data_IF_702598973234
#
_entry.id   IF_702598973234
#
_cell.length_a   1.000
_cell.length_b   1.000
_cell.length_c   1.000
_cell.angle_alpha   90.00
_cell.angle_beta   90.00
_cell.angle_gamma   90.00
#
_symmetry.space_group_name_H-M   'P 1'
#
loop_
_entity.id
_entity.type
_entity.pdbx_description
1 polymer ?
#
# COMPACT_ATOMS: atom_id res chain seq x y z
N UNK A 1 17.79 17.84 -7.93
CA UNK A 1 16.55 16.70 -7.21
C UNK A 1 17.37 15.81 -6.19
N UNK A 2 16.92 16.33 -4.79
CA UNK A 2 17.54 15.25 -3.69
C UNK A 2 17.25 13.79 -3.85
N UNK A 3 17.70 13.07 -3.41
CA UNK A 3 17.20 11.84 -2.81
C UNK A 3 15.86 11.43 -2.35
N UNK A 4 15.90 12.16 -1.45
CA UNK A 4 14.82 12.17 -0.40
C UNK A 4 13.43 12.79 -1.52
N UNK A 5 13.97 13.93 -2.16
CA UNK A 5 13.08 14.21 -3.17
C UNK A 5 12.22 13.81 -4.02
N UNK A 6 13.25 13.18 -4.72
CA UNK A 6 13.14 11.99 -5.91
C UNK A 6 12.23 10.96 -5.50
N UNK A 7 12.49 10.23 -3.94
CA UNK A 7 11.73 9.20 -3.52
C UNK A 7 10.67 9.81 -3.56
N UNK A 8 10.16 10.38 -2.49
CA UNK A 8 8.94 11.08 -2.89
C UNK A 8 7.61 11.76 -3.87
N UNK A 9 8.68 11.79 -4.79
CA UNK A 9 8.58 12.23 -6.37
C UNK A 9 7.66 11.14 -6.92
N UNK A 10 8.33 9.70 -6.94
CA UNK A 10 8.21 8.03 -6.95
C UNK A 10 6.93 7.75 -6.40
N UNK A 11 6.51 8.04 -5.31
CA UNK A 11 5.58 7.34 -4.40
C UNK A 11 4.45 8.68 -4.76
N UNK A 12 4.53 9.88 -4.65
CA UNK A 12 3.69 10.79 -5.21
C UNK A 12 2.94 10.17 -6.43
N UNK A 13 3.78 10.06 -7.76
CA UNK A 13 3.22 9.41 -8.59
C UNK A 13 2.31 7.94 -8.82
N UNK A 14 3.14 7.58 -8.04
CA UNK A 14 2.54 5.71 -7.32
C UNK A 14 0.87 6.19 -7.16
N UNK A 15 0.67 6.66 -5.90
CA UNK A 15 0.11 6.66 -5.45
C UNK A 15 -1.57 7.51 -6.27
N UNK A 16 -0.68 8.54 -7.04
CA UNK A 16 -1.83 8.78 -8.45
C UNK A 16 -2.31 8.06 -8.82
N UNK A 17 -1.38 7.69 -9.43
CA UNK A 17 -1.96 6.01 -10.95
C UNK A 17 -2.87 5.03 -9.65
N UNK A 18 -2.55 4.50 -8.43
CA UNK A 18 -3.67 4.21 -7.74
C UNK A 18 -4.78 4.32 -7.40
N UNK A 19 -4.71 5.83 -7.03
CA UNK A 19 -6.57 6.02 -7.12
C UNK A 19 -7.12 5.97 -8.18
N UNK A 20 -6.51 7.04 -9.12
CA UNK A 20 -7.08 7.36 -10.32
C UNK A 20 -7.77 5.85 -11.22
N UNK A 21 -6.90 4.87 -11.24
CA UNK A 21 -7.22 3.66 -11.74
C UNK A 21 -7.91 2.75 -10.65
N UNK A 22 -8.41 3.28 -9.38
CA UNK A 22 -9.08 2.29 -8.36
C UNK A 22 -8.42 1.36 -8.18
N UNK A 23 -7.50 1.26 -8.39
CA UNK A 23 -6.51 -0.11 -7.80
C UNK A 23 -5.88 -0.78 -9.18
N UNK A 24 -6.14 -0.90 -9.86
CA UNK A 24 -5.83 -1.05 -11.43
C UNK A 24 -4.38 -1.03 -11.75
N UNK A 25 -4.03 -0.15 -11.38
CA UNK A 25 -2.50 0.18 -11.46
C UNK A 25 -1.30 -0.92 -10.60
N UNK A 26 -1.95 -2.10 -10.48
CA UNK A 26 -0.88 -3.27 -9.86
C UNK A 26 0.52 -3.15 -10.82
N UNK A 27 0.91 -2.95 -12.15
CA UNK A 27 2.07 -2.81 -12.61
C UNK A 27 2.89 -2.05 -12.71
N UNK A 28 2.35 -0.77 -12.33
CA UNK A 28 3.12 0.30 -12.50
C UNK A 28 3.94 -0.11 -11.02
N UNK A 29 3.56 -0.57 -9.83
CA UNK A 29 3.81 -0.65 -8.48
C UNK A 29 5.54 -1.62 -9.16
N UNK A 30 5.40 -2.39 -9.51
CA UNK A 30 6.59 -3.81 -10.07
C UNK A 30 7.33 -3.03 -10.72
N UNK A 31 6.26 -2.25 -11.81
CA UNK A 31 7.80 -1.87 -13.15
C UNK A 31 8.80 -0.88 -12.58
N UNK A 32 7.90 0.25 -11.54
CA UNK A 32 8.25 1.42 -11.80
C UNK A 32 8.35 2.12 -9.67
N UNK A 33 8.29 0.97 -9.00
CA UNK A 33 9.18 1.24 -7.48
C UNK A 33 9.63 0.12 -6.89
N UNK A 34 9.05 -0.68 -7.02
CA UNK A 34 9.70 -2.00 -5.86
C UNK A 34 10.89 -2.86 -6.68
N UNK A 35 11.67 -2.89 -5.71
CA UNK A 35 12.92 -3.74 -5.66
C UNK A 35 12.69 -5.02 -6.05
N UNK A 36 13.24 -5.86 -6.81
CA UNK A 36 12.92 -7.81 -6.67
C UNK A 36 12.86 -7.92 -5.12
N UNK A 37 13.66 -8.08 -4.21
CA UNK A 37 13.91 -8.38 -2.71
C UNK A 37 12.81 -7.50 -1.60
N UNK A 38 12.08 -6.68 -2.18
CA UNK A 38 11.05 -6.26 -1.28
C UNK A 38 10.60 -7.19 -0.22
N UNK A 39 10.57 -6.09 1.07
CA UNK A 39 10.24 -7.28 2.37
C UNK A 39 8.69 -5.72 2.12
N UNK A 40 7.76 -6.58 2.62
CA UNK A 40 6.22 -5.82 2.15
C UNK A 40 5.90 -6.23 3.47
N UNK A 41 5.35 -5.55 4.86
CA UNK A 41 4.66 -5.79 5.33
C UNK A 41 3.32 -4.95 5.99
N UNK A 42 2.54 -5.88 6.61
CA UNK A 42 0.93 -5.11 7.01
C UNK A 42 0.56 -5.33 8.64
N UNK A 43 -0.03 -4.18 9.71
CA UNK A 43 -0.28 -4.45 10.73
C UNK A 43 -0.90 -5.67 11.11
N UNK A 44 -1.58 -6.38 10.62
CA UNK A 44 -2.83 -7.96 10.41
C UNK A 44 -1.55 -9.09 10.27
N UNK A 45 -0.77 -8.67 9.76
CA UNK A 45 0.14 -10.02 9.73
C UNK A 45 -0.55 -11.43 9.56
N UNK A 46 -1.18 -11.38 8.33
CA UNK A 46 -2.16 -11.90 7.58
C UNK A 46 -3.21 -12.61 8.69
N UNK A 47 -3.80 -12.44 9.63
CA UNK A 47 -4.45 -12.72 10.61
C UNK A 47 -5.73 -12.39 9.84
N UNK A 48 -6.85 -13.46 9.95
CA UNK A 48 -8.28 -13.59 9.59
C UNK A 48 -9.03 -12.22 9.94
N UNK A 49 -9.73 -11.74 9.44
CA UNK A 49 -10.42 -11.91 7.80
C UNK A 49 -9.07 -11.25 7.00
N UNK A 50 -8.17 -10.66 6.97
CA UNK A 50 -7.28 -9.68 6.55
C UNK A 50 -6.19 -10.29 6.49
N UNK A 51 -6.40 -11.51 5.60
CA UNK A 51 -4.83 -12.47 4.88
C UNK A 51 -4.42 -12.06 4.24
N UNK A 52 -4.42 -10.94 3.31
CA UNK A 52 -3.77 -10.57 2.41
C UNK A 52 -3.01 -9.73 2.87
N UNK A 53 -3.13 -9.06 4.26
CA UNK A 53 -2.43 -8.34 4.74
C UNK A 53 -0.88 -9.08 5.52
N UNK A 54 -0.04 -9.44 5.02
CA UNK A 54 0.57 -10.56 5.92
C UNK A 54 2.49 -9.78 5.27
N UNK A 55 3.10 -10.67 5.50
CA UNK A 55 4.67 -10.82 4.69
C UNK A 55 5.25 -10.94 3.46
N UNK A 56 5.34 -10.40 3.18
CA UNK A 56 6.19 -10.65 1.46
C UNK A 56 7.51 -10.44 1.36
N UNK A 57 8.10 -11.21 1.17
CA UNK A 57 10.17 -11.20 1.27
C UNK A 57 10.20 -11.23 -0.51
N UNK A 58 9.60 -10.35 -1.28
CA UNK A 58 9.90 -10.49 -2.83
C UNK A 58 9.00 -9.97 -3.79
N UNK A 59 9.34 -9.53 -4.91
CA UNK A 59 8.37 -8.80 -5.61
C UNK A 59 7.43 -10.07 -5.76
N UNK A 60 7.87 -11.28 -6.60
CA UNK A 60 6.75 -12.19 -6.74
C UNK A 60 6.03 -12.72 -6.13
N UNK A 61 6.46 -12.65 -4.47
CA UNK A 61 5.09 -12.90 -3.54
C UNK A 61 4.51 -12.43 -3.37
N UNK A 62 4.87 -10.97 -3.50
CA UNK A 62 3.96 -9.72 -3.61
C UNK A 62 2.86 -9.96 -4.29
N UNK A 63 3.19 -10.00 -5.33
CA UNK A 63 1.75 -10.43 -6.39
C UNK A 63 0.25 -10.78 -5.36
N UNK A 64 0.95 -11.87 -4.82
CA UNK A 64 -0.37 -12.38 -3.80
C UNK A 64 -0.95 -11.24 -2.62
N UNK A 65 -0.22 -10.36 -2.45
CA UNK A 65 -1.11 -9.26 -1.62
C UNK A 65 -1.93 -8.51 -2.58
N UNK A 66 -1.55 -8.02 -3.80
CA UNK A 66 -2.46 -7.35 -4.59
C UNK A 66 -3.61 -8.24 -5.56
N UNK A 67 -3.28 -9.76 -5.19
CA UNK A 67 -4.72 -10.62 -5.51
C UNK A 67 -5.27 -10.30 -4.53
N UNK A 68 -5.07 -10.90 -3.55
CA UNK A 68 -5.86 -10.93 -2.51
C UNK A 68 -6.41 -9.68 -2.42
N UNK A 69 -6.23 -8.75 -2.40
CA UNK A 69 -6.51 -7.25 -1.42
C UNK A 69 -7.95 -6.74 -2.88
N UNK A 70 -7.69 -7.12 -3.74
CA UNK A 70 -8.21 -6.81 -5.16
C UNK A 70 -9.62 -7.91 -5.19
N UNK A 71 -9.15 -9.00 -5.16
CA UNK A 71 -10.08 -9.98 -5.23
C UNK A 71 -11.43 -9.76 -4.22
N UNK A 72 -10.89 -9.34 -2.72
CA UNK A 72 -12.09 -9.22 -1.87
C UNK A 72 -12.45 -7.78 -1.98
N UNK A 73 -11.88 -6.99 -2.07
CA UNK A 73 -11.93 -5.11 -1.82
C UNK A 73 -11.82 -4.28 -3.28
N UNK A 74 -13.12 -3.26 -3.72
CA UNK A 74 -13.07 -2.67 -4.21
C UNK A 74 -12.72 -1.01 -3.66
N UNK A 75 -11.75 -0.27 -4.24
CA UNK A 75 -11.47 0.74 -4.21
C UNK A 75 -12.05 2.15 -4.23
N UNK A 76 -12.55 2.57 -3.18
CA UNK A 76 -13.36 3.86 -3.27
C UNK A 76 -12.79 5.34 -3.67
N UNK A 77 -11.30 5.45 -2.77
CA UNK A 77 -10.34 6.43 -2.70
C UNK A 77 -9.59 5.55 -1.95
N UNK A 78 -8.30 6.78 -2.77
CA UNK A 78 -6.84 6.82 -1.53
C UNK A 78 -6.16 8.10 -2.36
N UNK A 79 -5.83 8.50 -0.60
CA UNK A 79 -5.17 9.95 -0.82
C UNK A 79 -3.88 9.97 0.44
N UNK A 80 -3.04 10.29 -0.25
CA UNK A 80 -1.46 10.59 0.62
C UNK A 80 -1.37 11.97 0.87
N UNK A 81 -1.64 12.43 1.54
CA UNK A 81 -1.87 14.07 1.20
C UNK A 81 -0.76 14.66 2.16
N UNK A 82 0.20 13.93 2.94
CA UNK A 82 1.85 14.38 3.77
C UNK A 82 3.06 13.29 3.32
N UNK A 83 4.09 14.02 3.16
CA UNK A 83 5.11 13.37 2.57
C UNK A 83 6.27 13.67 3.67
N UNK A 84 7.22 12.62 4.71
CA UNK A 84 7.60 12.90 5.48
C UNK A 84 9.31 11.85 4.88
N UNK A 85 10.17 13.21 4.85
CA UNK A 85 11.21 12.27 4.20
C UNK A 85 12.63 12.33 4.66
N UNK A 86 13.40 11.61 4.93
CA UNK A 86 14.50 10.91 6.08
C UNK A 86 15.30 10.47 5.57
N UNK A 87 16.64 10.75 4.43
CA UNK A 87 17.46 9.52 4.22
C UNK A 87 16.58 9.02 3.06
N UNK A 88 16.91 7.84 3.25
CA UNK A 88 16.32 6.74 2.21
C UNK A 88 14.88 5.91 2.82
N UNK A 89 14.22 6.83 3.81
CA UNK A 89 12.93 6.64 4.66
C UNK A 89 11.87 7.65 3.90
N UNK A 90 10.68 7.30 3.79
CA UNK A 90 9.44 8.02 3.26
C UNK A 90 8.82 7.40 4.10
N UNK A 91 7.96 8.52 4.94
CA UNK A 91 6.43 8.05 5.61
C UNK A 91 5.53 8.75 4.68
N UNK A 92 4.44 7.98 3.98
CA UNK A 92 3.39 9.02 3.76
C UNK A 92 1.96 8.85 4.40
N UNK A 93 1.19 9.55 4.82
CA UNK A 93 0.07 9.46 5.55
C UNK A 93 -1.02 10.46 4.96
N UNK A 94 -1.99 9.61 4.97
CA UNK A 94 -3.31 10.07 4.57
C UNK A 94 -4.70 9.10 4.86
N UNK A 95 -5.91 8.65 3.94
CA UNK A 95 -6.40 7.94 4.47
C UNK A 95 -7.23 7.22 2.88
N UNK A 96 -7.67 6.30 2.99
CA UNK A 96 -8.25 5.41 1.71
C UNK A 96 -10.02 4.58 2.06
N UNK A 97 -10.51 4.18 1.03
CA UNK A 97 -12.16 4.14 1.41
C UNK A 97 -12.37 2.77 0.68
N UNK A 98 -12.45 1.57 0.85
CA UNK A 98 -12.67 0.36 0.27
C UNK A 98 -13.95 -0.52 0.37
N UNK A 99 -14.83 -0.83 -0.28
CA UNK A 99 -15.99 -1.56 -0.01
C UNK A 99 -15.98 -2.82 -0.01
N UNK A 100 -15.79 -3.86 1.02
CA UNK A 100 -15.98 -5.30 0.72
C UNK A 100 -16.71 -5.88 -0.15
N UNK A 101 -16.25 -6.79 -1.33
CA UNK A 101 -16.89 -7.19 -2.18
C UNK A 101 -18.36 -8.37 -1.84
N UNK A 102 -18.09 -9.07 -0.80
CA UNK A 102 -19.00 -9.93 -0.15
C UNK A 102 -19.99 -9.50 0.77
N UNK A 103 -19.47 -8.63 1.89
CA UNK A 103 -20.54 -8.24 2.85
C UNK A 103 -20.74 -6.73 1.86
N UNK A 104 -19.98 -6.40 1.48
CA UNK A 104 -21.00 -4.66 0.93
C UNK A 104 -20.36 -3.59 1.50
N UNK A 105 -20.17 -3.51 2.65
CA UNK A 105 -19.47 -2.71 3.81
C UNK A 105 -18.62 -1.99 3.60
N UNK A 106 -18.31 -0.61 3.81
CA UNK A 106 -17.46 0.30 3.67
C UNK A 106 -16.54 0.48 4.83
N UNK A 107 -15.46 0.28 4.34
CA UNK A 107 -13.94 0.87 5.62
C UNK A 107 -13.26 2.16 4.62
N UNK A 108 -13.51 3.02 5.99
CA UNK A 108 -12.59 4.17 5.81
C UNK A 108 -11.68 3.98 6.87
N UNK A 109 -10.44 4.41 6.35
CA UNK A 109 -9.41 4.16 7.55
C UNK A 109 -8.12 5.15 7.31
N UNK A 110 -7.68 6.01 7.83
CA UNK A 110 -6.37 6.52 7.83
C UNK A 110 -5.33 5.80 7.66
N UNK A 111 -4.32 6.25 6.71
CA UNK A 111 -3.03 5.38 6.63
C UNK A 111 -2.01 5.93 6.30
N UNK A 112 -0.65 4.99 7.05
CA UNK A 112 0.18 5.59 7.23
C UNK A 112 0.83 4.39 6.58
N UNK A 113 1.83 4.67 5.23
CA UNK A 113 3.14 4.05 4.76
C UNK A 113 4.50 4.19 5.21
N UNK A 114 5.19 3.32 5.61
CA UNK A 114 6.91 3.32 5.79
C UNK A 114 7.06 2.62 4.50
N UNK A 115 8.23 3.59 3.94
CA UNK A 115 8.92 3.11 2.64
C UNK A 115 10.54 3.17 3.10
N UNK A 116 11.47 2.39 2.49
CA UNK A 116 12.50 2.67 2.81
C UNK A 116 13.08 2.40 1.02
N UNK A 117 14.00 2.99 1.14
CA UNK A 117 14.43 3.04 -1.12
C UNK A 117 15.61 2.79 -1.24
N UNK A 118 16.32 2.67 -2.31
CA UNK A 118 17.48 1.94 -1.93
C UNK A 118 17.50 2.08 -3.81
N UNK A 119 18.87 2.86 -4.13
CA UNK A 119 19.17 3.41 -5.71
C UNK A 119 18.14 3.26 -6.46
N UNK A 120 16.80 4.50 -5.72
CA UNK A 120 15.29 4.57 -6.46
C UNK A 120 14.41 3.76 -6.22
N UNK A 121 14.56 2.68 -5.99
CA UNK A 121 13.80 1.45 -5.68
C UNK A 121 13.37 1.41 -4.28
N UNK A 122 12.27 0.68 -3.95
CA UNK A 122 11.61 0.65 -2.50
C UNK A 122 11.75 -0.67 -1.81
N UNK A 123 13.14 -1.31 -0.93
CA UNK A 123 12.98 -2.65 -0.57
C UNK A 123 12.67 -2.59 0.94
N UNK A 124 11.34 -1.49 1.48
CA UNK A 124 10.99 -1.51 2.16
C UNK A 124 9.40 -0.87 2.50
N UNK A 125 8.53 -1.83 2.75
CA UNK A 125 7.21 -1.26 3.40
C UNK A 125 6.72 -1.89 4.19
N UNK A 126 6.41 -0.94 4.60
CA UNK A 126 4.97 -1.35 6.18
C UNK A 126 4.06 -0.31 6.23
N UNK A 127 2.88 -1.27 6.13
CA UNK A 127 1.46 -0.39 6.44
C UNK A 127 1.12 -0.59 7.61
N UNK A 128 0.44 1.07 8.00
CA UNK A 128 -0.49 1.41 9.17
C UNK A 128 -1.97 1.46 8.69
N UNK A 129 -2.82 1.21 9.89
CA UNK A 129 -4.16 1.10 9.11
C UNK A 129 -4.95 0.61 10.36
N UNK A 130 -6.57 1.41 10.42
CA UNK A 130 -7.24 1.06 11.41
C UNK A 130 -8.15 -0.56 11.17
N UNK A 131 -7.22 -1.32 11.63
CA UNK A 131 -7.42 -3.04 11.33
C UNK A 131 -8.52 -3.38 11.87
N UNK A 132 -9.51 -2.72 13.28
CA UNK A 132 -10.45 -3.16 13.28
C UNK A 132 -11.82 -2.74 12.52
N UNK A 133 -11.70 -1.49 12.23
CA UNK A 133 -12.78 -1.21 10.75
C UNK A 133 -12.25 -1.96 9.90
N UNK A 134 -11.12 -1.95 8.88
CA UNK A 134 -11.14 -3.19 8.05
C UNK A 134 -11.79 -4.72 8.39
N UNK A 135 -11.44 -4.97 9.70
CA UNK A 135 -11.92 -6.98 10.31
C UNK A 135 -13.82 -6.78 10.47
N UNK A 136 -14.14 -5.04 10.90
CA UNK A 136 -15.69 -5.23 10.82
C UNK A 136 -16.16 -5.37 9.33
N UNK A 137 -15.60 -4.48 8.17
CA UNK A 137 -16.01 -4.07 7.34
C UNK A 137 -15.96 -5.34 6.49
N UNK A 138 -15.00 -6.66 6.68
CA UNK A 138 -14.91 -7.83 5.96
C UNK A 138 -15.81 -9.29 6.45
N UNK A 139 -16.66 -8.91 7.68
CA UNK A 139 -17.08 -9.57 8.50
C UNK A 139 -18.89 -9.26 8.33
#
# INVERSE_FOLDING_TARGET
MSTEAANVQTLKEAYRRWHDSKGASVDYWFDSVVAHHISFGSVPRGAAPLKFAAQYNNDVELRGYFDGLLSEWSMEHYAMDEYIAQGDVVVARGSCAWTHKKTGKLCETPKVDYWRFKGGKAIEFYEYFDTAAAAAAAT
#
